data_IF_124759766080
#
_entry.id   IF_124759766080
#
_cell.length_a   1.000
_cell.length_b   1.000
_cell.length_c   1.000
_cell.angle_alpha   90.00
_cell.angle_beta   90.00
_cell.angle_gamma   90.00
#
_symmetry.space_group_name_H-M   'P 1'
#
loop_
_entity.id
_entity.type
_entity.pdbx_description
1 polymer ?
#
# COMPACT_ATOMS: atom_id res chain seq x y z
N UNK A 1 -76.23 2.72 -16.39
CA UNK A 1 -76.02 2.16 -17.13
C UNK A 1 -74.43 3.04 -17.60
N UNK A 2 -72.89 2.40 -16.91
CA UNK A 2 -71.69 2.77 -16.90
C UNK A 2 -71.37 1.95 -17.95
N UNK A 3 -71.30 2.33 -19.26
CA UNK A 3 -70.34 1.69 -20.45
C UNK A 3 -68.54 2.23 -20.11
N UNK A 4 -67.98 0.69 -19.75
CA UNK A 4 -66.98 0.87 -19.27
C UNK A 4 -65.95 0.78 -20.63
N UNK A 5 -65.50 2.00 -21.33
CA UNK A 5 -64.84 1.91 -22.08
C UNK A 5 -63.31 1.59 -22.23
N UNK A 6 -63.70 0.17 -22.99
CA UNK A 6 -61.96 -0.46 -23.22
C UNK A 6 -60.98 0.00 -23.09
N UNK A 7 -61.19 1.44 -23.65
CA UNK A 7 -59.96 2.50 -23.69
C UNK A 7 -59.23 2.69 -22.09
N UNK A 8 -60.32 3.14 -21.55
CA UNK A 8 -60.41 3.35 -20.26
C UNK A 8 -59.19 2.58 -19.19
N UNK A 9 -60.08 1.29 -19.65
CA UNK A 9 -59.56 -0.33 -18.88
C UNK A 9 -57.58 -0.68 -19.31
N UNK A 10 -57.78 -0.63 -20.28
CA UNK A 10 -56.38 -0.55 -21.05
C UNK A 10 -55.27 0.56 -20.29
N UNK A 11 -55.49 1.97 -20.57
CA UNK A 11 -54.95 3.07 -19.63
C UNK A 11 -55.15 2.75 -18.01
N UNK A 12 -56.14 2.59 -17.39
CA UNK A 12 -56.13 1.75 -15.98
C UNK A 12 -55.03 0.83 -16.02
N UNK A 13 -54.90 -0.26 -16.89
CA UNK A 13 -54.33 -1.43 -16.57
C UNK A 13 -52.85 -0.81 -16.94
N UNK A 14 -52.50 0.04 -17.85
CA UNK A 14 -51.04 0.13 -17.73
C UNK A 14 -50.55 0.77 -16.93
N UNK A 15 -51.15 2.06 -16.11
CA UNK A 15 -50.58 3.06 -15.05
C UNK A 15 -50.59 1.99 -14.10
N UNK A 16 -51.26 1.19 -13.72
CA UNK A 16 -50.89 0.04 -12.66
C UNK A 16 -49.97 -0.49 -12.64
N UNK A 17 -49.31 -0.76 -13.92
CA UNK A 17 -48.12 -2.05 -14.59
C UNK A 17 -46.94 -0.76 -13.93
N UNK A 18 -46.90 0.31 -14.36
CA UNK A 18 -46.16 1.23 -14.29
C UNK A 18 -45.79 1.63 -12.95
N UNK A 19 -46.72 1.07 -11.66
CA UNK A 19 -46.26 1.54 -10.68
C UNK A 19 -46.07 0.27 -9.64
N UNK A 20 -46.13 -0.91 -10.47
CA UNK A 20 -45.49 -2.10 -10.19
C UNK A 20 -44.04 -2.13 -10.80
N UNK A 21 -43.47 -0.87 -11.12
CA UNK A 21 -41.79 -0.78 -11.31
C UNK A 21 -41.76 0.01 -10.14
N UNK A 22 -41.62 -0.62 -9.24
CA UNK A 22 -40.98 0.12 -7.83
C UNK A 22 -39.74 0.25 -8.05
N UNK A 23 -39.14 0.87 -7.89
CA UNK A 23 -37.45 1.43 -7.85
C UNK A 23 -36.81 0.00 -7.06
N UNK A 24 -36.38 -1.01 -8.19
CA UNK A 24 -35.73 -1.92 -7.70
C UNK A 24 -34.58 -1.02 -7.33
N UNK A 25 -34.40 -0.84 -5.80
CA UNK A 25 -33.24 -0.31 -4.95
C UNK A 25 -32.00 0.07 -5.80
N UNK A 26 -31.25 0.56 -5.70
CA UNK A 26 -30.28 1.00 -6.06
C UNK A 26 -28.83 0.06 -5.46
N UNK A 27 -28.84 -1.13 -5.85
CA UNK A 27 -28.30 -1.90 -5.90
C UNK A 27 -27.90 -1.82 -7.16
N UNK A 28 -26.54 -0.52 -7.64
CA UNK A 28 -25.10 -1.06 -7.53
C UNK A 28 -24.93 -2.16 -7.53
N UNK A 29 -24.92 -3.52 -8.49
CA UNK A 29 -24.05 -4.22 -8.66
C UNK A 29 -22.74 -3.67 -9.36
N UNK A 30 -22.47 -3.29 -8.27
CA UNK A 30 -20.97 -3.01 -9.03
C UNK A 30 -20.18 -3.61 -9.89
N UNK A 31 -20.29 -3.27 -10.88
CA UNK A 31 -19.55 -3.35 -12.17
C UNK A 31 -18.45 -3.40 -11.71
N UNK A 32 -17.30 -4.34 -11.19
CA UNK A 32 -16.01 -4.41 -11.50
C UNK A 32 -15.71 -4.06 -12.72
N UNK A 33 -15.71 -2.07 -12.41
CA UNK A 33 -14.46 -1.69 -13.17
C UNK A 33 -13.32 -2.99 -13.41
N UNK A 34 -13.40 -4.08 -14.57
CA UNK A 34 -12.50 -4.72 -15.13
C UNK A 34 -11.09 -3.88 -14.79
N UNK A 35 -10.39 -4.65 -13.29
CA UNK A 35 -8.80 -4.31 -13.11
C UNK A 35 -8.37 -3.74 -14.46
N UNK A 36 -7.70 -2.84 -14.67
CA UNK A 36 -7.11 -2.58 -15.95
C UNK A 36 -5.65 -3.20 -15.52
N UNK A 37 -4.73 -3.52 -16.86
CA UNK A 37 -3.88 -4.56 -16.34
C UNK A 37 -2.40 -3.76 -16.02
N UNK A 38 -1.38 -3.85 -14.85
CA UNK A 38 -0.62 -3.05 -14.61
C UNK A 38 0.67 -4.08 -13.74
N UNK A 39 1.91 -3.76 -13.48
CA UNK A 39 2.77 -4.31 -12.63
C UNK A 39 3.23 -3.34 -11.34
N UNK A 40 3.78 -3.90 -10.72
CA UNK A 40 5.04 -3.07 -9.50
C UNK A 40 5.83 -3.88 -9.28
N UNK A 41 6.68 -3.27 -8.84
CA UNK A 41 7.95 -3.86 -8.75
C UNK A 41 8.20 -4.00 -6.93
N UNK A 42 8.69 -4.96 -6.40
CA UNK A 42 8.70 -5.33 -4.51
C UNK A 42 10.35 -5.14 -4.41
N UNK A 43 10.96 -4.44 -3.31
CA UNK A 43 12.43 -4.93 -3.08
C UNK A 43 11.89 -4.70 -1.60
N UNK A 44 12.56 -5.64 -0.97
CA UNK A 44 12.64 -5.75 0.72
C UNK A 44 14.38 -5.75 1.26
N UNK A 45 13.70 -5.91 2.66
CA UNK A 45 15.10 -6.39 3.40
C UNK A 45 16.42 -6.05 3.29
N UNK A 46 17.02 -4.44 2.72
CA UNK A 46 18.34 -4.20 2.14
C UNK A 46 19.29 -4.09 3.28
N UNK A 47 18.70 -4.67 4.46
CA UNK A 47 19.63 -4.07 6.08
C UNK A 47 21.03 -3.33 5.74
N UNK A 48 21.17 -1.96 5.35
CA UNK A 48 21.63 -0.63 5.42
C UNK A 48 22.03 -1.14 6.38
N UNK A 49 23.30 -0.93 7.08
CA UNK A 49 24.44 -0.86 8.26
C UNK A 49 25.29 -0.08 8.00
N UNK A 50 25.52 0.97 9.27
CA UNK A 50 26.57 1.76 9.34
C UNK A 50 27.39 1.21 10.19
N UNK A 51 28.47 1.85 9.65
CA UNK A 51 29.78 0.98 10.70
C UNK A 51 30.48 2.50 11.49
N UNK A 52 30.94 3.42 11.29
CA UNK A 52 31.11 4.61 11.54
C UNK A 52 31.45 5.64 10.96
N UNK A 53 31.49 7.22 11.14
CA UNK A 53 31.48 8.16 10.38
C UNK A 53 30.37 8.13 8.99
N UNK A 54 30.95 8.16 8.23
CA UNK A 54 30.58 7.90 6.68
C UNK A 54 30.62 6.28 5.96
N UNK A 55 31.07 5.72 6.66
CA UNK A 55 31.54 4.71 6.61
C UNK A 55 30.27 3.26 6.63
N UNK A 56 29.84 2.83 4.86
CA UNK A 56 28.83 1.77 5.53
C UNK A 56 28.97 0.34 5.09
N UNK A 57 28.65 -1.08 5.45
CA UNK A 57 29.10 -2.22 5.28
C UNK A 57 28.43 -2.53 3.41
N UNK A 58 29.29 -2.30 2.69
CA UNK A 58 29.58 -2.29 1.08
C UNK A 58 28.38 -3.40 0.55
N UNK A 59 28.41 -4.59 0.88
CA UNK A 59 27.14 -5.77 0.22
C UNK A 59 25.99 -5.01 0.27
N UNK A 60 25.61 -4.73 1.98
CA UNK A 60 24.34 -4.34 1.46
C UNK A 60 23.78 -3.16 0.38
N UNK A 61 24.76 -2.08 0.47
CA UNK A 61 24.89 -0.84 0.13
C UNK A 61 24.66 -1.67 -1.52
N UNK A 62 25.33 -2.42 -2.20
CA UNK A 62 25.63 -2.72 -3.26
C UNK A 62 24.44 -3.72 -3.94
N UNK A 63 23.62 -4.32 -3.11
CA UNK A 63 22.12 -5.13 -2.73
C UNK A 63 21.19 -4.07 -3.26
N UNK A 64 21.04 -3.16 -2.76
CA UNK A 64 20.14 -2.24 -3.26
C UNK A 64 20.31 -1.42 -4.66
N UNK A 65 21.38 -1.03 -4.68
CA UNK A 65 21.85 -0.28 -6.04
C UNK A 65 21.46 -1.09 -6.99
N UNK A 66 21.82 -2.44 -6.89
CA UNK A 66 21.69 -3.55 -8.27
C UNK A 66 20.20 -3.63 -8.17
N UNK A 67 19.25 -3.78 -7.01
CA UNK A 67 17.95 -3.73 -7.14
C UNK A 67 17.22 -2.32 -7.65
N UNK A 68 17.42 -1.39 -7.14
CA UNK A 68 17.25 -0.29 -7.83
C UNK A 68 17.75 0.23 -9.01
N UNK A 69 18.81 -0.15 -9.95
CA UNK A 69 19.12 -0.36 -11.33
C UNK A 69 18.41 -0.86 -11.66
N UNK A 70 18.20 -2.42 -11.32
CA UNK A 70 17.48 -3.19 -11.75
C UNK A 70 15.78 -3.25 -12.23
N UNK A 71 15.41 -2.55 -11.23
CA UNK A 71 13.83 -1.96 -11.03
C UNK A 71 13.94 -0.91 -12.20
N UNK A 72 14.37 -0.19 -12.78
CA UNK A 72 14.77 1.04 -13.55
C UNK A 72 14.90 0.39 -14.90
N UNK A 73 15.33 -0.65 -14.73
CA UNK A 73 15.21 -1.51 -16.28
C UNK A 73 14.34 -2.26 -16.80
N UNK A 74 13.54 -2.29 -15.52
CA UNK A 74 12.34 -3.35 -15.75
C UNK A 74 11.06 -2.71 -17.23
N UNK A 75 11.02 -4.03 -18.45
CA UNK A 75 10.49 -3.75 -19.41
C UNK A 75 9.34 -4.95 -19.70
N UNK A 76 7.68 -4.45 -19.42
CA UNK A 76 7.26 -3.48 -19.35
C UNK A 76 7.59 -2.90 -18.24
N UNK A 77 7.65 -1.43 -18.34
CA UNK A 77 7.82 -0.55 -16.70
C UNK A 77 6.93 -1.08 -15.68
N UNK A 78 6.88 -1.24 -14.36
CA UNK A 78 5.84 -1.10 -13.36
C UNK A 78 5.55 0.07 -13.27
N UNK A 79 3.99 0.38 -12.37
CA UNK A 79 3.44 1.57 -12.10
C UNK A 79 4.16 1.88 -11.31
N UNK A 80 4.63 1.55 -10.46
CA UNK A 80 4.94 2.04 -9.15
C UNK A 80 5.72 0.64 -8.17
N UNK A 81 6.34 0.98 -7.08
CA UNK A 81 7.67 0.54 -6.16
C UNK A 81 6.91 0.28 -5.20
N UNK A 82 6.73 -1.24 -4.49
CA UNK A 82 7.04 -1.12 -2.75
C UNK A 82 8.15 -1.33 -2.33
N UNK A 83 8.04 -0.89 -1.17
CA UNK A 83 9.23 -1.62 -0.19
C UNK A 83 8.68 -2.07 0.98
N UNK A 84 9.24 -3.13 1.07
CA UNK A 84 8.79 -4.33 2.46
C UNK A 84 9.27 -4.22 3.28
N UNK A 85 10.04 -3.01 3.84
CA UNK A 85 10.81 -2.87 5.05
C UNK A 85 12.03 -3.58 5.25
N UNK A 86 12.65 -3.32 6.64
CA UNK A 86 13.97 -3.77 6.99
C UNK A 86 15.03 -2.85 5.72
N UNK A 87 14.35 -1.56 5.95
CA UNK A 87 15.68 -0.58 5.11
C UNK A 87 17.01 -0.73 5.80
N UNK A 88 16.88 -0.04 7.41
CA UNK A 88 17.80 -0.38 8.03
C UNK A 88 18.29 -1.63 8.58
N UNK A 89 19.58 -1.59 9.28
CA UNK A 89 19.57 -2.83 10.17
C UNK A 89 19.71 -2.26 11.48
N UNK A 90 19.87 -1.42 12.13
CA UNK A 90 19.61 -0.91 13.46
C UNK A 90 18.50 0.12 13.85
N UNK A 91 18.03 0.28 12.89
CA UNK A 91 16.69 1.72 12.28
C UNK A 91 17.39 3.17 13.21
N UNK A 92 18.75 2.90 12.51
CA UNK A 92 19.69 4.15 13.23
C UNK A 92 19.32 5.13 11.48
N UNK A 93 18.99 6.55 12.29
CA UNK A 93 19.28 7.91 11.44
C UNK A 93 20.20 7.56 10.26
N UNK A 94 21.49 7.47 10.51
CA UNK A 94 22.22 7.52 9.60
C UNK A 94 22.12 6.04 8.33
N UNK A 95 21.31 5.15 9.01
CA UNK A 95 21.32 4.02 8.57
C UNK A 95 19.52 4.35 7.07
N UNK A 96 19.19 4.88 7.82
CA UNK A 96 17.48 5.01 6.92
C UNK A 96 17.73 6.50 5.90
N UNK A 97 18.54 7.11 6.31
CA UNK A 97 18.95 7.92 5.31
C UNK A 97 19.42 8.06 4.34
N UNK A 98 20.13 7.30 4.36
CA UNK A 98 21.57 6.66 3.46
C UNK A 98 20.40 5.37 2.65
N UNK A 99 19.86 4.73 3.31
CA UNK A 99 19.01 3.83 2.91
C UNK A 99 17.67 4.74 1.41
N UNK A 100 17.37 5.98 2.53
CA UNK A 100 16.25 6.24 1.63
C UNK A 100 17.19 7.36 0.87
N UNK A 101 18.25 7.93 0.31
CA UNK A 101 18.92 8.08 -0.59
C UNK A 101 18.92 7.40 -1.64
N UNK A 102 19.23 6.33 -1.02
CA UNK A 102 19.67 5.31 -2.49
C UNK A 102 18.31 4.49 -3.00
N UNK A 103 17.42 4.94 -2.11
CA UNK A 103 15.68 4.69 -2.89
C UNK A 103 15.52 5.71 -3.63
N UNK A 104 15.88 6.54 -3.46
CA UNK A 104 15.51 7.93 -3.83
C UNK A 104 15.89 8.24 -5.65
N UNK A 105 16.93 6.82 -6.07
CA UNK A 105 17.28 6.94 -7.61
C UNK A 105 16.48 6.37 -7.89
N UNK A 106 14.93 5.26 -7.89
CA UNK A 106 13.74 4.50 -8.16
C UNK A 106 13.39 6.14 -8.88
N UNK A 107 12.85 5.72 -10.74
CA UNK A 107 12.11 6.21 -11.41
C UNK A 107 10.73 5.90 -11.23
N UNK A 108 10.42 6.10 -10.06
CA UNK A 108 8.72 5.76 -10.01
C UNK A 108 8.22 5.80 -8.03
N UNK A 109 7.23 6.02 -8.15
CA UNK A 109 6.28 6.31 -6.77
C UNK A 109 6.80 4.94 -5.83
N UNK A 110 7.18 5.64 -4.84
CA UNK A 110 7.58 4.54 -4.22
C UNK A 110 6.29 4.08 -2.61
N UNK A 111 5.97 3.14 -2.47
CA UNK A 111 5.54 2.47 -1.07
C UNK A 111 6.28 1.96 -0.12
N UNK A 112 6.98 2.99 0.38
CA UNK A 112 7.27 1.73 1.66
C UNK A 112 6.79 1.78 2.97
N UNK A 113 6.69 0.28 3.48
CA UNK A 113 6.64 -0.41 4.35
C UNK A 113 7.87 -0.16 5.50
N UNK A 114 7.26 -0.32 6.97
CA UNK A 114 8.42 -0.53 8.19
C UNK A 114 8.43 -2.14 7.78
N UNK A 115 9.62 -2.40 8.53
CA UNK A 115 10.33 -3.56 8.45
C UNK A 115 10.69 -3.51 10.82
N UNK A 116 10.92 -4.96 11.22
CA UNK A 116 11.19 -4.85 12.35
C UNK A 116 12.49 -3.76 12.82
N UNK A 117 13.30 -4.19 11.90
CA UNK A 117 14.96 -3.35 12.24
C UNK A 117 14.78 -1.61 11.88
N UNK A 118 13.49 -1.31 10.95
CA UNK A 118 13.16 0.09 11.42
C UNK A 118 12.58 0.65 12.69
N UNK A 119 11.76 -0.70 13.14
CA UNK A 119 10.78 -0.14 14.13
C UNK A 119 11.51 0.06 15.55
N UNK A 120 11.93 -1.01 15.90
CA UNK A 120 12.41 -1.41 17.57
C UNK A 120 13.15 -0.30 18.27
N UNK A 121 14.14 0.55 17.72
CA UNK A 121 14.69 1.67 18.09
C UNK A 121 14.31 2.64 18.89
N UNK A 122 13.06 3.09 17.98
CA UNK A 122 12.21 4.25 18.59
C UNK A 122 10.63 4.22 18.26
N UNK A 123 10.36 2.71 17.90
CA UNK A 123 8.90 2.39 17.27
C UNK A 123 8.38 3.24 16.40
N UNK A 124 9.40 2.89 15.15
CA UNK A 124 9.62 3.49 14.11
C UNK A 124 9.11 5.42 13.71
N UNK A 125 9.01 6.07 14.95
CA UNK A 125 9.36 7.43 14.81
C UNK A 125 9.74 7.91 13.31
N UNK A 126 11.13 8.24 13.41
CA UNK A 126 12.05 8.61 12.97
C UNK A 126 11.53 7.89 11.26
N UNK A 127 11.15 6.73 11.13
CA UNK A 127 11.24 6.23 9.88
C UNK A 127 9.81 6.84 9.28
N UNK A 128 8.90 7.14 10.05
CA UNK A 128 7.37 7.84 9.84
C UNK A 128 7.39 9.24 9.39
N UNK A 129 8.73 9.81 10.31
CA UNK A 129 9.20 11.17 9.67
C UNK A 129 9.75 11.40 8.26
N UNK A 130 10.44 10.76 8.23
CA UNK A 130 11.34 10.19 7.43
C UNK A 130 10.74 10.30 5.77
N UNK A 131 9.96 9.02 5.71
CA UNK A 131 8.40 8.75 4.74
C UNK A 131 7.74 9.24 4.94
N UNK A 132 7.37 10.19 5.70
CA UNK A 132 5.86 11.21 6.08
C UNK A 132 5.10 9.87 5.66
N UNK A 133 4.82 8.83 6.29
CA UNK A 133 3.55 7.58 6.11
C UNK A 133 3.19 7.59 7.44
N UNK A 134 2.35 7.01 7.89
CA UNK A 134 2.09 6.62 8.90
C UNK A 134 2.70 4.81 8.87
N UNK A 135 2.42 4.06 10.12
CA UNK A 135 2.91 2.72 10.15
C UNK A 135 1.88 2.14 9.61
N UNK A 136 0.74 2.28 9.08
CA UNK A 136 -0.34 1.41 8.18
C UNK A 136 -0.84 2.17 7.48
N UNK A 137 -1.34 2.32 5.96
CA UNK A 137 -1.94 2.57 5.26
C UNK A 137 -2.63 2.09 4.12
N UNK A 138 -3.63 2.76 3.37
CA UNK A 138 -3.86 2.08 2.01
C UNK A 138 -3.79 3.22 0.80
N UNK A 139 -4.14 2.23 -0.93
CA UNK A 139 -4.27 3.48 -1.84
C UNK A 139 -5.08 2.50 -2.71
N UNK A 140 -5.62 2.98 -4.14
CA UNK A 140 -6.20 2.40 -5.07
C UNK A 140 -5.38 2.46 -6.53
N UNK A 141 -4.63 1.78 -6.97
CA UNK A 141 -4.69 1.72 -8.36
C UNK A 141 -5.32 0.37 -9.61
N UNK A 142 -5.64 1.68 -10.23
CA UNK A 142 -6.16 0.62 -11.25
C UNK A 142 -7.59 -0.11 -11.02
N UNK A 143 -8.46 0.30 -10.06
CA UNK A 143 -9.09 -0.38 -9.69
C UNK A 143 -8.90 -1.58 -8.45
N UNK A 144 -7.66 -1.74 -8.14
CA UNK A 144 -6.96 -2.66 -7.13
C UNK A 144 -6.68 -1.18 -5.78
N UNK A 145 -7.10 -1.97 -4.80
CA UNK A 145 -6.99 -1.83 -3.34
C UNK A 145 -5.97 -2.40 -2.56
N UNK A 146 -4.95 -1.78 -2.19
CA UNK A 146 -3.44 -1.98 -1.67
C UNK A 146 -3.84 -1.77 -0.43
N UNK A 147 -3.27 -2.27 0.45
CA UNK A 147 -3.08 -2.49 2.17
C UNK A 147 -1.74 -2.93 2.74
N UNK A 148 -1.31 -1.46 3.08
CA UNK A 148 -0.04 -1.72 3.83
C UNK A 148 0.03 -1.82 5.21
N UNK A 149 0.08 -2.50 6.04
CA UNK A 149 0.29 -2.85 7.52
C UNK A 149 1.53 -3.20 8.22
N UNK A 150 1.47 -2.89 9.64
CA UNK A 150 2.40 -2.82 10.48
C UNK A 150 2.46 -4.34 10.75
N UNK A 151 3.12 -5.48 10.66
CA UNK A 151 3.10 -6.57 11.32
C UNK A 151 3.54 -6.87 12.48
N UNK A 152 4.67 -5.72 12.83
CA UNK A 152 5.90 -5.85 13.99
C UNK A 152 5.26 -5.91 15.32
N UNK A 153 4.08 -5.25 15.10
CA UNK A 153 3.26 -4.92 16.62
C UNK A 153 2.85 -6.48 17.53
N UNK A 154 3.27 -6.19 18.58
CA UNK A 154 3.30 -7.33 19.71
C UNK A 154 2.76 -7.14 21.01
N UNK A 155 2.98 -7.76 22.23
CA UNK A 155 2.56 -7.76 23.41
C UNK A 155 3.74 -6.35 23.74
N UNK A 156 2.85 -5.77 24.82
CA UNK A 156 4.08 -5.03 25.45
C UNK A 156 5.22 -5.12 26.27
N UNK A 157 5.18 -6.43 26.91
CA UNK A 157 6.36 -7.12 27.68
C UNK A 157 7.34 -7.48 26.94
N UNK A 158 7.07 -7.69 25.56
CA UNK A 158 8.39 -7.67 24.32
C UNK A 158 8.45 -6.45 23.90
N UNK A 159 7.92 -5.48 23.96
CA UNK A 159 8.28 -3.62 23.06
C UNK A 159 9.01 -3.41 24.21
N UNK A 160 8.84 -3.32 25.29
CA UNK A 160 9.10 -2.37 26.50
C UNK A 160 9.95 -2.88 27.32
N UNK A 161 9.68 -3.87 27.78
CA UNK A 161 10.83 -4.82 28.62
C UNK A 161 11.84 -4.92 27.94
N UNK A 162 12.59 -5.04 28.86
CA UNK A 162 14.00 -5.27 28.65
C UNK A 162 14.06 -6.61 28.80
N UNK A 163 15.31 -7.70 27.88
CA UNK A 163 15.41 -9.42 28.05
C UNK A 163 16.21 -9.36 29.13
N UNK A 164 15.96 -10.35 30.19
CA UNK A 164 17.02 -10.49 31.32
C UNK A 164 18.03 -10.69 30.40
N UNK A 165 18.55 -11.05 29.29
CA UNK A 165 19.79 -11.03 28.57
C UNK A 165 20.74 -10.22 27.73
N UNK A 166 19.50 -9.19 27.63
CA UNK A 166 20.01 -7.75 26.71
C UNK A 166 21.05 -6.56 27.99
#
# INVERSE_FOLDING_TARGET
>A
MIQSNRRKFIQRAASMAAVGTLPLTYVRLGRSEQSAEFSFAFISDSHIQHIRGTEFVRNWDRGLIRAVAEANLLNPKPDFVIYGGDLAQLGTRPELDHGAELLSALNYDVYPILGEHDYYLDLGEYWSDLFKRPHYYSFDHKGVHFVLLNSIVTHDEWTFDRWQTA
#
